data_IF_693335650399
#
_entry.id   IF_693335650399
#
_cell.length_a   1.000
_cell.length_b   1.000
_cell.length_c   1.000
_cell.angle_alpha   90.00
_cell.angle_beta   90.00
_cell.angle_gamma   90.00
#
_symmetry.space_group_name_H-M   'P 1'
#
loop_
_entity.id
_entity.type
_entity.pdbx_description
1 polymer ?
#
# COMPACT_ATOMS: atom_id res chain seq x y z
N UNK A 1 -10.27 -36.18 -10.02
CA UNK A 1 -11.33 -36.04 -9.99
C UNK A 1 -11.66 -37.91 -11.09
N UNK A 2 -11.99 -38.79 -10.22
CA UNK A 2 -12.83 -40.06 -11.10
C UNK A 2 -13.75 -40.47 -10.43
N UNK A 3 -14.49 -40.35 -10.99
CA UNK A 3 -16.45 -40.36 -10.22
C UNK A 3 -17.39 -40.52 -11.69
N UNK A 4 -17.93 -41.34 -11.72
CA UNK A 4 -18.67 -41.59 -12.52
C UNK A 4 -19.89 -40.84 -13.11
N UNK A 5 -19.88 -39.78 -12.47
CA UNK A 5 -21.20 -39.00 -12.52
C UNK A 5 -19.99 -37.22 -13.17
N UNK A 6 -19.39 -37.40 -13.14
CA UNK A 6 -18.32 -36.38 -13.40
C UNK A 6 -18.56 -34.93 -13.02
N UNK A 7 -17.44 -34.14 -12.40
CA UNK A 7 -17.84 -32.40 -11.70
C UNK A 7 -18.39 -32.20 -12.12
N UNK A 8 -19.57 -31.18 -11.82
CA UNK A 8 -20.09 -30.51 -12.51
C UNK A 8 -19.69 -28.71 -12.00
N UNK A 9 -19.17 -28.69 -11.11
CA UNK A 9 -18.25 -27.18 -10.70
C UNK A 9 -16.64 -27.87 -9.96
N UNK A 10 -15.98 -27.02 -9.83
CA UNK A 10 -14.88 -27.35 -8.49
C UNK A 10 -13.56 -25.96 -8.98
N UNK A 11 -13.66 -26.09 -7.24
CA UNK A 11 -12.76 -24.61 -7.03
C UNK A 11 -11.77 -24.98 -5.84
N UNK A 12 -10.54 -24.14 -6.17
CA UNK A 12 -10.07 -24.48 -4.83
C UNK A 12 -10.33 -23.49 -3.57
N UNK A 13 -10.05 -23.94 -2.15
CA UNK A 13 -10.45 -23.04 -1.37
C UNK A 13 -9.37 -23.04 -0.36
N UNK A 14 -8.51 -21.76 -0.13
CA UNK A 14 -7.58 -20.96 0.81
C UNK A 14 -8.20 -20.67 2.11
N UNK A 15 -7.04 -21.14 2.96
CA UNK A 15 -7.11 -20.53 4.48
C UNK A 15 -5.90 -20.43 4.83
N UNK A 16 -5.65 -19.31 5.69
CA UNK A 16 -4.57 -18.39 6.31
C UNK A 16 -3.80 -19.98 7.15
N UNK A 17 -2.68 -20.38 7.45
CA UNK A 17 -2.62 -21.03 8.50
C UNK A 17 -2.01 -20.60 9.79
N UNK A 18 -1.72 -19.34 9.77
CA UNK A 18 -1.30 -18.36 10.75
C UNK A 18 -2.58 -17.97 11.53
N UNK A 19 -2.94 -17.89 12.82
CA UNK A 19 -3.86 -17.62 13.67
C UNK A 19 -4.13 -16.17 13.61
N UNK A 20 -5.59 -14.84 12.91
CA UNK A 20 -5.18 -13.78 12.93
C UNK A 20 -5.34 -13.28 14.20
N UNK A 21 -4.89 -12.10 14.87
CA UNK A 21 -5.46 -11.44 15.95
C UNK A 21 -7.30 -11.76 16.52
N UNK A 22 -7.70 -12.19 17.44
CA UNK A 22 -9.02 -12.65 17.86
C UNK A 22 -9.71 -10.98 17.24
N UNK A 23 -9.11 -9.88 17.26
CA UNK A 23 -9.77 -8.85 17.18
C UNK A 23 -9.18 -8.03 15.72
N UNK A 24 -8.26 -8.99 14.58
CA UNK A 24 -8.36 -8.62 13.23
C UNK A 24 -9.51 -8.25 12.52
N UNK A 25 -9.06 -6.93 11.87
CA UNK A 25 -10.10 -6.75 10.49
C UNK A 25 -9.48 -6.72 9.27
N UNK A 26 -9.53 -8.24 8.96
CA UNK A 26 -9.18 -8.12 7.91
C UNK A 26 -9.99 -7.76 6.74
N UNK A 27 -9.34 -6.90 5.61
CA UNK A 27 -9.37 -6.41 3.89
C UNK A 27 -10.43 -7.60 3.38
N UNK A 28 -9.25 -8.08 3.72
CA UNK A 28 -9.65 -9.12 1.67
C UNK A 28 -10.06 -10.66 2.70
N UNK A 29 -10.84 -11.40 1.63
CA UNK A 29 -10.72 -12.63 2.01
C UNK A 29 -9.69 -13.88 1.14
N UNK A 30 -10.43 -15.41 1.08
CA UNK A 30 -8.91 -15.79 0.67
C UNK A 30 -9.23 -15.64 -1.19
N UNK A 31 -8.13 -15.85 -1.69
CA UNK A 31 -8.52 -15.85 -3.23
C UNK A 31 -9.31 -16.90 -3.67
N UNK A 32 -9.98 -16.15 -4.86
CA UNK A 32 -10.94 -17.18 -5.75
C UNK A 32 -10.17 -18.08 -6.39
N UNK A 33 -10.11 -18.71 -7.09
CA UNK A 33 -9.61 -19.77 -7.83
C UNK A 33 -10.62 -21.10 -8.68
N UNK A 34 -11.22 -20.50 -9.13
CA UNK A 34 -12.33 -21.79 -9.61
C UNK A 34 -11.25 -22.55 -10.48
N UNK A 35 -11.48 -24.32 -10.90
CA UNK A 35 -10.70 -25.06 -11.53
C UNK A 35 -11.31 -25.40 -12.90
N UNK A 36 -10.59 -25.60 -13.56
CA UNK A 36 -10.70 -26.64 -15.00
C UNK A 36 -11.43 -27.60 -14.76
N UNK A 37 -12.41 -28.46 -15.24
CA UNK A 37 -12.98 -29.64 -15.12
C UNK A 37 -12.38 -30.65 -16.52
N UNK A 38 -11.99 -31.45 -16.25
CA UNK A 38 -11.63 -32.84 -17.02
C UNK A 38 -13.11 -32.73 -17.97
N UNK A 39 -12.65 -33.33 -19.34
CA UNK A 39 -13.93 -33.14 -20.55
C UNK A 39 -14.68 -34.18 -20.22
N UNK A 40 -16.21 -34.35 -20.46
CA UNK A 40 -16.92 -35.77 -19.95
C UNK A 40 -16.97 -36.74 -20.77
N UNK A 41 -15.92 -38.24 -20.28
CA UNK A 41 -15.73 -39.46 -21.05
C UNK A 41 -14.89 -39.02 -21.96
N UNK A 42 -13.58 -38.24 -21.81
CA UNK A 42 -12.23 -38.26 -21.90
C UNK A 42 -11.29 -39.30 -21.43
N UNK A 43 -10.45 -39.55 -21.56
CA UNK A 43 -9.24 -40.44 -21.13
C UNK A 43 -8.85 -39.61 -19.72
N UNK A 44 -9.02 -40.28 -19.33
CA UNK A 44 -8.25 -39.63 -17.26
C UNK A 44 -7.37 -39.07 -17.60
N UNK A 45 -7.48 -37.52 -18.17
CA UNK A 45 -6.22 -36.68 -18.09
C UNK A 45 -6.92 -35.67 -16.58
N UNK A 46 -5.78 -35.69 -15.61
CA UNK A 46 -5.81 -34.60 -14.72
C UNK A 46 -6.09 -33.41 -15.29
N UNK A 47 -7.09 -32.37 -15.40
CA UNK A 47 -7.24 -31.18 -15.60
C UNK A 47 -5.69 -30.07 -15.13
N UNK A 48 -5.52 -29.40 -15.69
CA UNK A 48 -4.28 -28.22 -15.20
C UNK A 48 -5.17 -26.61 -15.22
N UNK A 49 -5.41 -26.53 -13.97
CA UNK A 49 -5.58 -25.03 -13.80
C UNK A 49 -4.76 -24.06 -13.37
N UNK A 50 -4.02 -22.96 -13.91
CA UNK A 50 -3.27 -21.96 -13.72
C UNK A 50 -3.83 -20.33 -13.23
N UNK A 51 -3.54 -20.06 -12.03
CA UNK A 51 -4.11 -18.98 -11.37
C UNK A 51 -2.51 -17.90 -11.01
N UNK A 52 -2.10 -16.84 -11.69
CA UNK A 52 -0.97 -16.09 -10.48
C UNK A 52 -2.29 -15.76 -9.91
N UNK A 53 -1.48 -15.70 -8.72
CA UNK A 53 -1.87 -15.05 -7.19
C UNK A 53 -0.20 -14.51 -6.16
N UNK A 54 0.73 -13.95 -6.96
CA UNK A 54 1.83 -13.26 -6.30
C UNK A 54 1.44 -12.16 -6.06
N UNK A 55 0.37 -11.34 -7.11
CA UNK A 55 -0.16 -9.95 -6.41
C UNK A 55 -1.28 -10.25 -4.93
N UNK A 56 -1.75 -11.26 -5.07
CA UNK A 56 -2.76 -11.19 -3.92
C UNK A 56 -2.37 -10.87 -2.45
N UNK A 57 -2.93 -10.43 -1.69
CA UNK A 57 -2.60 -10.37 0.15
C UNK A 57 -2.44 -11.27 0.99
N UNK A 58 -2.35 -11.84 0.24
CA UNK A 58 -1.92 -13.29 1.36
C UNK A 58 -0.67 -14.11 0.66
N UNK A 59 -0.34 -13.35 -0.40
CA UNK A 59 1.27 -13.86 -1.44
C UNK A 59 2.11 -13.86 0.26
N UNK A 60 3.22 -15.10 -0.04
CA UNK A 60 4.23 -14.95 1.27
C UNK A 60 3.70 -15.76 2.20
N UNK A 61 2.37 -15.83 1.96
CA UNK A 61 1.50 -16.49 3.72
C UNK A 61 1.72 -17.94 3.66
N UNK A 62 1.83 -18.93 5.16
CA UNK A 62 1.75 -20.25 5.45
C UNK A 62 0.12 -20.54 4.62
N UNK A 63 -0.31 -21.15 3.98
CA UNK A 63 -1.51 -21.25 3.25
C UNK A 63 -1.73 -22.82 3.92
N UNK A 64 -3.16 -23.49 3.90
CA UNK A 64 -3.89 -24.51 3.68
C UNK A 64 -4.90 -24.66 2.31
N UNK A 65 -4.89 -25.11 1.59
CA UNK A 65 -4.97 -25.63 0.35
C UNK A 65 -6.03 -26.69 0.24
N UNK A 66 -7.38 -26.81 0.10
CA UNK A 66 -8.39 -28.12 -0.76
C UNK A 66 -8.59 -28.03 -1.83
N UNK A 67 -8.95 -28.63 -2.08
CA UNK A 67 -9.96 -28.73 -3.66
C UNK A 67 -11.58 -28.95 -3.50
N UNK A 68 -12.47 -28.45 -3.85
CA UNK A 68 -13.83 -28.79 -3.80
C UNK A 68 -14.52 -29.21 -4.93
N UNK A 69 -15.21 -29.83 -4.90
CA UNK A 69 -15.32 -30.46 -6.68
C UNK A 69 -17.08 -30.74 -6.16
N UNK A 70 -18.16 -30.67 -6.95
CA UNK A 70 -19.55 -30.63 -7.19
C UNK A 70 -20.29 -31.23 -8.05
N UNK A 71 -20.75 -32.27 -8.18
CA UNK A 71 -21.11 -32.63 -8.89
C UNK A 71 -23.11 -32.61 -9.31
N UNK A 72 -23.36 -33.08 -10.66
CA UNK A 72 -24.74 -32.75 -11.54
C UNK A 72 -25.10 -33.13 -10.60
N UNK A 73 -25.56 -33.93 -8.96
CA UNK A 73 -26.79 -33.86 -8.12
C UNK A 73 -26.85 -32.99 -7.17
N UNK A 74 -25.75 -32.44 -6.93
CA UNK A 74 -25.48 -31.19 -5.75
C UNK A 74 -24.73 -32.16 -5.04
N UNK A 75 -23.93 -33.24 -4.89
CA UNK A 75 -23.05 -33.64 -4.07
C UNK A 75 -21.63 -32.98 -4.04
N UNK A 76 -21.04 -32.86 -2.99
CA UNK A 76 -19.73 -32.24 -2.65
C UNK A 76 -18.70 -33.39 -2.66
N UNK A 77 -17.61 -33.24 -2.76
CA UNK A 77 -16.36 -33.86 -2.23
C UNK A 77 -15.03 -32.31 -1.78
N UNK A 78 -14.75 -32.69 -1.01
CA UNK A 78 -13.54 -32.06 -0.40
C UNK A 78 -12.21 -33.38 -0.50
N UNK A 79 -11.16 -32.57 -1.26
CA UNK A 79 -9.46 -33.33 -1.13
C UNK A 79 -9.06 -33.30 -0.20
N UNK A 80 -8.04 -33.61 0.15
CA UNK A 80 -7.15 -33.57 1.70
C UNK A 80 -6.59 -31.82 1.30
N UNK A 81 -6.34 -31.66 2.49
CA UNK A 81 -5.71 -30.49 2.48
C UNK A 81 -4.01 -30.27 3.07
N UNK A 82 -3.29 -29.44 1.56
CA UNK A 82 -2.05 -29.44 1.85
C UNK A 82 -1.70 -28.30 2.28
N UNK A 83 -0.55 -27.77 3.19
CA UNK A 83 0.03 -26.86 3.81
C UNK A 83 1.24 -26.41 2.68
N UNK A 84 1.13 -24.92 2.31
CA UNK A 84 2.21 -24.81 1.38
C UNK A 84 2.57 -23.10 1.32
N UNK A 85 3.31 -22.35 1.31
CA UNK A 85 3.55 -21.35 1.23
C UNK A 85 3.29 -20.60 -0.26
N UNK A 86 2.11 -19.53 0.10
CA UNK A 86 1.36 -19.05 -1.38
C UNK A 86 2.97 -18.29 -1.93
N UNK A 87 2.62 -18.44 -3.09
CA UNK A 87 3.78 -18.00 -4.35
C UNK A 87 3.50 -16.15 -4.52
N UNK A 88 4.89 -15.44 -4.04
CA UNK A 88 4.31 -14.25 -4.33
C UNK A 88 6.07 -13.86 -5.03
N UNK A 89 5.63 -12.49 -5.41
CA UNK A 89 6.64 -11.62 -6.40
C UNK A 89 7.74 -11.38 -6.03
N UNK A 90 8.87 -11.82 -6.08
CA UNK A 90 10.53 -11.38 -5.66
C UNK A 90 10.47 -9.80 -5.76
N UNK A 91 11.03 -9.26 -4.35
CA UNK A 91 11.46 -7.99 -4.48
C UNK A 91 12.85 -8.05 -4.06
N UNK A 92 13.64 -7.13 -4.87
CA UNK A 92 14.85 -7.01 -4.55
C UNK A 92 15.46 -6.10 -3.97
N UNK A 93 14.43 -4.95 -4.40
CA UNK A 93 14.75 -3.35 -3.34
C UNK A 93 14.09 -4.13 -2.08
N UNK A 94 15.06 -3.80 -0.95
CA UNK A 94 14.82 -3.55 0.71
C UNK A 94 13.61 -2.93 1.05
N UNK A 95 13.63 -1.60 -0.20
CA UNK A 95 12.37 -0.48 0.30
C UNK A 95 11.32 -0.89 -0.21
N UNK A 96 11.49 -1.38 -1.45
CA UNK A 96 9.87 -1.88 -2.30
C UNK A 96 9.17 -3.72 -0.72
N UNK A 97 10.52 -4.22 -0.63
CA UNK A 97 10.14 -5.28 0.53
C UNK A 97 9.43 -4.80 1.97
N UNK A 98 9.87 -3.95 2.37
CA UNK A 98 9.26 -2.99 3.35
C UNK A 98 8.06 -2.27 3.01
N UNK A 99 7.55 -1.89 1.54
CA UNK A 99 6.40 -1.07 1.69
C UNK A 99 5.18 -2.55 1.29
N UNK A 100 5.62 -3.67 0.83
CA UNK A 100 4.96 -4.46 0.17
C UNK A 100 4.57 -5.73 2.04
N UNK A 101 5.39 -5.85 2.62
CA UNK A 101 5.08 -6.15 4.13
C UNK A 101 3.90 -5.23 4.50
N UNK A 102 4.13 -3.78 4.68
CA UNK A 102 2.93 -2.49 5.35
C UNK A 102 2.06 -3.02 4.80
N UNK A 103 2.09 -3.31 3.50
CA UNK A 103 0.82 -3.61 2.62
C UNK A 103 -0.04 -4.69 3.47
N UNK A 104 0.62 -5.90 2.97
CA UNK A 104 0.29 -7.11 4.01
C UNK A 104 -0.48 -7.18 5.42
N UNK A 105 0.08 -6.44 6.10
CA UNK A 105 0.07 -6.31 7.23
C UNK A 105 -1.30 -5.37 7.58
N UNK A 106 -1.26 -3.92 6.88
CA UNK A 106 -2.61 -3.18 6.42
C UNK A 106 -3.95 -4.06 5.70
N UNK A 107 -3.51 -5.05 5.05
CA UNK A 107 -4.33 -5.88 4.39
C UNK A 107 -5.11 -7.17 5.11
N UNK A 108 -4.01 -7.36 6.03
CA UNK A 108 -4.87 -8.81 6.71
C UNK A 108 -4.93 -8.07 8.14
N UNK A 109 -4.87 -6.90 8.58
CA UNK A 109 -5.76 -6.33 9.60
C UNK A 109 -5.90 -5.13 9.63
N UNK A 110 -6.93 -4.39 9.12
CA UNK A 110 -7.02 -2.46 9.12
C UNK A 110 -7.24 -1.86 10.57
N UNK A 111 -6.78 -2.53 12.09
CA UNK A 111 -6.93 -2.32 12.93
C UNK A 111 -5.13 -2.04 13.49
N UNK A 112 -4.35 -2.76 12.02
CA UNK A 112 -2.82 -2.58 12.00
C UNK A 112 -2.27 -0.88 11.61
N UNK A 113 -3.26 -0.22 11.48
CA UNK A 113 -3.13 1.42 10.94
C UNK A 113 -1.80 2.04 11.76
N UNK A 114 -2.20 2.20 12.83
CA UNK A 114 -1.13 2.80 13.75
C UNK A 114 0.33 2.10 13.20
N UNK A 115 0.46 1.03 13.74
CA UNK A 115 1.60 0.11 13.58
C UNK A 115 2.10 0.55 12.29
N UNK A 116 0.96 0.70 11.28
CA UNK A 116 1.53 0.84 9.53
C UNK A 116 2.42 2.09 9.56
N UNK A 117 1.96 3.26 10.13
CA UNK A 117 1.64 4.65 10.05
C UNK A 117 3.47 5.02 10.82
N UNK A 118 3.75 4.16 11.59
CA UNK A 118 4.54 4.07 12.63
C UNK A 118 6.06 3.81 11.80
N UNK A 119 5.72 2.28 11.22
CA UNK A 119 6.63 1.79 10.42
C UNK A 119 7.30 2.93 9.32
N UNK A 120 5.92 3.27 8.50
CA UNK A 120 6.16 4.39 7.43
C UNK A 120 7.09 5.46 8.03
N UNK A 121 7.38 5.94 9.12
CA UNK A 121 7.64 7.02 9.82
C UNK A 121 9.43 6.74 9.96
N UNK A 122 9.44 5.04 10.46
CA UNK A 122 10.91 4.75 11.08
C UNK A 122 11.32 5.10 9.55
N UNK A 123 10.69 4.42 8.14
CA UNK A 123 11.37 4.34 7.34
C UNK A 123 12.01 5.81 6.49
N UNK A 124 10.91 6.71 7.07
CA UNK A 124 10.99 8.09 6.60
C UNK A 124 11.78 9.04 7.70
N UNK A 125 12.04 8.51 8.71
CA UNK A 125 13.21 9.31 9.39
C UNK A 125 14.20 10.05 9.04
N UNK A 126 14.85 9.31 8.70
CA UNK A 126 16.74 10.06 7.76
C UNK A 126 16.48 10.19 6.04
N UNK A 127 16.02 10.98 5.13
CA UNK A 127 16.00 10.40 3.90
C UNK A 127 16.44 10.69 3.43
N UNK A 128 17.82 11.21 3.53
CA UNK A 128 18.96 11.60 3.30
C UNK A 128 19.96 10.25 2.84
N UNK A 129 19.74 9.02 4.01
CA UNK A 129 20.41 7.95 4.34
C UNK A 129 19.61 6.74 3.69
N UNK A 130 18.44 7.24 3.98
CA UNK A 130 17.38 5.99 3.19
C UNK A 130 16.75 5.85 2.28
N UNK A 131 17.23 6.82 1.27
CA UNK A 131 16.39 7.07 0.08
C UNK A 131 17.39 7.28 -0.97
N UNK A 132 18.05 6.83 -1.93
CA UNK A 132 18.59 7.05 -3.51
C UNK A 132 17.98 7.90 -4.19
N UNK A 133 16.39 7.70 -4.12
CA UNK A 133 15.83 8.58 -5.21
C UNK A 133 14.62 9.40 -4.10
N UNK A 134 14.56 10.76 -4.48
CA UNK A 134 13.52 11.77 -3.73
C UNK A 134 12.05 11.11 -4.17
N UNK A 135 12.16 10.74 -5.05
CA UNK A 135 10.66 10.30 -5.62
C UNK A 135 10.25 8.99 -4.83
N UNK A 136 10.61 8.57 -4.51
CA UNK A 136 10.31 7.08 -3.66
C UNK A 136 9.85 7.15 -2.21
N UNK A 137 10.74 8.68 -1.71
CA UNK A 137 10.44 8.92 -0.20
C UNK A 137 8.69 10.12 -0.78
N UNK A 138 8.56 10.37 -1.47
CA UNK A 138 7.63 11.48 -2.14
C UNK A 138 6.05 10.38 -1.80
N UNK A 139 6.50 9.64 -2.42
CA UNK A 139 5.09 8.30 -2.88
C UNK A 139 4.75 8.00 -1.26
N UNK A 140 6.00 7.39 -0.62
CA UNK A 140 5.94 7.22 0.84
C UNK A 140 5.22 7.78 2.02
N UNK A 141 5.89 9.25 1.79
CA UNK A 141 5.06 9.92 2.28
C UNK A 141 3.29 10.60 2.10
N UNK A 142 3.41 10.16 0.85
CA UNK A 142 1.81 10.30 0.46
C UNK A 142 1.34 9.06 0.47
N UNK A 143 1.37 7.80 0.76
CA UNK A 143 0.77 6.83 1.06
C UNK A 143 0.47 7.19 2.28
N UNK A 144 1.52 7.50 3.20
CA UNK A 144 1.26 7.38 4.91
C UNK A 144 0.15 8.80 5.21
N UNK A 145 0.28 9.63 3.99
CA UNK A 145 -0.93 10.98 4.50
C UNK A 145 -2.08 10.49 4.75
N UNK A 146 -2.52 9.73 2.88
CA UNK A 146 -3.78 9.01 2.51
C UNK A 146 -3.98 7.96 3.78
N UNK A 147 -3.20 7.31 4.22
CA UNK A 147 -3.17 6.08 5.28
C UNK A 147 -3.80 7.03 6.86
N UNK A 148 -3.35 7.92 6.98
CA UNK A 148 -3.84 8.63 8.21
C UNK A 148 -5.12 9.37 8.41
N UNK A 149 -5.48 9.43 6.89
CA UNK A 149 -6.38 10.43 6.78
C UNK A 149 -7.72 9.08 6.50
N UNK A 150 -7.31 7.86 5.89
CA UNK A 150 -8.18 6.49 5.89
C UNK A 150 -8.98 6.51 7.21
N UNK A 151 -10.21 6.32 7.46
CA UNK A 151 -10.75 6.32 8.17
C UNK A 151 -12.20 4.73 7.91
N UNK A 152 -12.19 4.23 6.59
CA UNK A 152 -13.06 3.71 6.16
C UNK A 152 -12.42 2.19 5.51
N UNK A 153 -13.09 1.23 5.57
CA UNK A 153 -12.21 -0.26 4.64
C UNK A 153 -11.94 -0.12 3.44
N UNK A 154 -13.00 1.13 2.39
CA UNK A 154 -12.65 1.28 0.81
C UNK A 154 -11.30 1.98 1.27
N UNK A 155 -11.34 2.94 1.98
CA UNK A 155 -10.24 3.85 2.05
C UNK A 155 -8.98 3.12 2.38
N UNK A 156 -8.64 2.31 2.95
CA UNK A 156 -7.58 1.38 3.33
C UNK A 156 -7.55 0.16 2.24
N UNK A 157 -8.43 -0.34 1.41
CA UNK A 157 -8.30 -0.95 0.45
C UNK A 157 -7.89 -0.03 -1.03
N UNK A 158 -8.02 0.94 -0.73
CA UNK A 158 -7.16 1.90 -1.98
C UNK A 158 -5.38 1.89 -1.42
N UNK A 159 -5.61 2.19 -0.26
CA UNK A 159 -4.02 2.46 -0.07
C UNK A 159 -3.53 0.72 -0.18
N UNK A 160 -4.42 -0.20 0.24
CA UNK A 160 -3.52 -1.64 -0.06
C UNK A 160 -2.73 -1.64 -1.55
N UNK A 161 -3.55 -1.15 -2.06
CA UNK A 161 -3.62 -0.98 -3.70
C UNK A 161 -2.47 0.42 -4.22
N UNK A 162 -2.22 0.83 -3.73
CA UNK A 162 -1.28 2.09 -3.70
C UNK A 162 -0.06 2.02 -3.36
N UNK A 163 -0.11 1.04 -2.31
CA UNK A 163 1.15 0.08 -1.70
C UNK A 163 2.11 -1.04 -2.56
N UNK A 164 0.96 -1.22 -2.68
CA UNK A 164 1.53 -1.96 -4.02
C UNK A 164 1.88 -1.56 -5.50
N UNK A 165 1.48 -0.34 -5.88
CA UNK A 165 1.96 0.66 -6.76
C UNK A 165 3.47 1.03 -6.44
N UNK A 166 3.94 1.86 -5.92
CA UNK A 166 4.34 1.93 -5.02
C UNK A 166 5.42 1.46 -4.61
N UNK A 167 5.50 0.06 -4.40
CA UNK A 167 6.40 -1.50 -4.51
C UNK A 167 6.90 -1.52 -5.32
N UNK A 168 5.92 -2.05 -6.56
CA UNK A 168 6.10 -1.75 -8.09
C UNK A 168 7.54 -0.75 -8.50
N UNK A 169 6.92 0.06 -8.39
CA UNK A 169 7.38 1.73 -9.17
C UNK A 169 8.91 1.79 -8.38
N UNK A 170 9.53 1.32 -6.85
CA UNK A 170 10.68 1.25 -7.01
C UNK A 170 11.36 0.20 -6.87
N UNK A 171 10.67 -1.02 -6.96
CA UNK A 171 11.72 -1.98 -7.37
C UNK A 171 11.56 -1.91 -9.29
N UNK A 172 11.17 -1.51 -9.76
CA UNK A 172 11.63 -1.26 -11.40
C UNK A 172 11.98 0.04 -12.04
N UNK A 173 12.78 0.92 -10.57
CA UNK A 173 13.35 2.16 -10.67
C UNK A 173 12.21 3.13 -11.97
N UNK A 174 11.11 3.22 -11.94
CA UNK A 174 10.49 3.69 -12.75
C UNK A 174 9.65 5.39 -12.23
N UNK A 175 9.28 5.12 -11.03
CA UNK A 175 8.84 5.93 -10.31
C UNK A 175 9.60 7.66 -10.57
N UNK A 176 10.45 7.65 -11.11
CA UNK A 176 10.80 8.91 -11.55
C UNK A 176 10.23 9.31 -12.99
N UNK A 177 10.05 8.32 -13.71
CA UNK A 177 9.09 8.62 -15.11
C UNK A 177 7.78 8.93 -14.96
N UNK A 178 7.38 8.22 -14.03
CA UNK A 178 5.79 8.88 -13.87
C UNK A 178 5.46 10.61 -12.71
N UNK A 179 6.88 10.57 -12.33
CA UNK A 179 6.71 11.91 -11.73
C UNK A 179 7.30 12.99 -12.73
N UNK A 180 8.26 12.39 -13.65
CA UNK A 180 8.47 13.40 -14.59
C UNK A 180 7.23 13.98 -15.52
N UNK A 181 6.54 12.79 -15.94
CA UNK A 181 5.32 13.33 -16.32
C UNK A 181 4.34 14.04 -15.69
N UNK A 182 4.12 13.89 -14.84
CA UNK A 182 3.18 14.54 -13.38
C UNK A 182 3.76 16.01 -13.54
N UNK A 183 4.90 16.29 -13.57
CA UNK A 183 5.76 17.66 -13.49
C UNK A 183 5.43 18.49 -14.72
N UNK A 184 5.39 17.80 -15.90
CA UNK A 184 5.42 18.21 -17.31
C UNK A 184 4.10 18.57 -17.38
N UNK A 185 2.89 17.61 -16.79
CA UNK A 185 1.28 18.27 -17.36
C UNK A 185 1.38 19.74 -15.83
N UNK A 186 1.50 19.50 -14.81
CA UNK A 186 1.59 20.70 -14.41
C UNK A 186 2.03 21.86 -14.41
N UNK A 187 3.39 21.75 -14.99
CA UNK A 187 3.58 22.79 -15.89
C UNK A 187 3.07 23.05 -17.14
N UNK A 188 2.75 22.58 -17.97
CA UNK A 188 1.65 22.81 -19.29
C UNK A 188 0.40 23.31 -18.71
N UNK A 189 -0.13 22.98 -17.40
CA UNK A 189 -1.56 23.53 -16.89
C UNK A 189 -0.88 25.02 -16.58
N UNK A 190 -0.23 25.19 -16.04
CA UNK A 190 0.65 26.47 -15.48
C UNK A 190 0.92 27.40 -16.51
N UNK A 191 2.09 26.89 -17.32
CA UNK A 191 1.77 27.89 -18.67
C UNK A 191 0.16 28.04 -19.60
N UNK A 192 -0.43 27.02 -19.36
CA UNK A 192 -2.08 27.67 -19.69
C UNK A 192 -2.86 28.37 -19.22
N UNK A 193 -2.66 28.53 -17.60
CA UNK A 193 -3.79 29.14 -17.00
C UNK A 193 -3.01 30.82 -17.30
N UNK A 194 -1.34 31.09 -17.16
CA UNK A 194 -0.90 32.27 -17.42
C UNK A 194 -0.42 32.69 -18.31
N UNK A 195 -0.50 31.95 -19.36
CA UNK A 195 -0.61 32.61 -21.00
C UNK A 195 -1.56 33.19 -21.83
N UNK A 196 -2.72 33.53 -21.25
CA UNK A 196 -3.91 34.04 -21.94
C UNK A 196 -4.42 33.44 -23.37
N UNK A 197 -4.05 31.90 -23.23
CA UNK A 197 -4.49 30.67 -23.75
C UNK A 197 -6.70 30.81 -24.07
N UNK A 198 -6.50 30.81 -25.19
CA UNK A 198 -8.31 30.14 -25.23
C UNK A 198 -8.85 29.26 -24.25
N UNK A 199 -10.09 29.59 -23.92
CA UNK A 199 -11.01 28.84 -23.19
C UNK A 199 -10.82 27.29 -24.00
N UNK A 200 -10.92 27.11 -25.08
CA UNK A 200 -10.73 25.56 -25.50
C UNK A 200 -9.70 25.17 -25.27
N UNK A 201 -8.33 25.60 -25.19
CA UNK A 201 -7.13 25.40 -25.15
C UNK A 201 -6.98 24.90 -23.53
N UNK A 202 -6.89 25.62 -23.09
CA UNK A 202 -7.20 25.61 -21.28
C UNK A 202 -8.15 23.88 -21.03
N UNK A 203 -9.22 23.85 -21.85
CA UNK A 203 -9.96 22.91 -21.67
C UNK A 203 -9.46 21.15 -22.23
N UNK A 204 -8.18 21.64 -23.47
CA UNK A 204 -7.65 20.37 -23.79
C UNK A 204 -6.61 20.06 -23.32
N UNK A 205 -5.91 20.95 -21.92
CA UNK A 205 -5.00 20.95 -21.82
C UNK A 205 -5.30 20.48 -20.15
N UNK A 206 -6.48 20.35 -19.79
CA UNK A 206 -7.45 20.25 -18.51
C UNK A 206 -7.29 18.79 -18.57
N UNK A 207 -7.78 17.97 -20.15
CA UNK A 207 -8.25 16.97 -20.60
C UNK A 207 -6.99 16.26 -20.40
N UNK A 208 -5.91 16.71 -21.54
CA UNK A 208 -4.79 15.98 -21.34
C UNK A 208 -3.86 15.65 -20.50
N UNK A 209 -4.35 16.48 -19.27
CA UNK A 209 -3.88 16.56 -17.22
C UNK A 209 -4.61 15.17 -16.78
N UNK A 210 -5.89 15.38 -17.67
CA UNK A 210 -6.71 14.12 -17.07
C UNK A 210 -6.78 12.69 -17.50
N UNK A 211 -6.19 12.64 -18.77
CA UNK A 211 -5.50 11.45 -19.30
C UNK A 211 -4.56 11.05 -19.04
N UNK A 212 -3.20 11.92 -18.89
CA UNK A 212 -2.19 11.29 -17.69
C UNK A 212 -2.37 11.35 -16.65
N UNK A 213 -3.11 11.95 -15.82
CA UNK A 213 -3.78 11.71 -14.58
C UNK A 213 -4.73 10.47 -14.58
N UNK A 214 -5.80 9.86 -16.05
CA UNK A 214 -6.32 8.60 -15.60
C UNK A 214 -5.76 7.45 -15.94
N UNK A 215 -4.65 7.93 -16.78
CA UNK A 215 -4.01 6.33 -16.62
C UNK A 215 -2.91 5.82 -15.30
N UNK A 216 -2.45 6.94 -15.10
CA UNK A 216 -1.66 7.09 -13.57
C UNK A 216 -2.84 7.38 -11.79
N UNK A 217 -4.30 7.60 -12.16
CA UNK A 217 -4.63 8.49 -10.75
C UNK A 217 -6.10 7.77 -10.14
N UNK A 218 -5.96 6.74 -10.04
CA UNK A 218 -6.70 5.97 -9.41
C UNK A 218 -6.20 6.44 -7.94
N UNK A 219 -4.85 7.03 -7.71
CA UNK A 219 -3.75 6.82 -6.31
C UNK A 219 -4.05 8.66 -6.23
N UNK A 220 -4.40 9.88 -6.66
CA UNK A 220 -4.07 11.13 -6.14
C UNK A 220 -5.42 12.16 -5.46
N UNK A 221 -6.61 11.62 -5.77
CA UNK A 221 -7.10 12.95 -4.80
C UNK A 221 -7.72 12.29 -3.33
N UNK A 222 -6.89 13.15 -2.54
CA UNK A 222 -7.15 13.76 -1.60
C UNK A 222 -6.02 13.58 -0.22
N UNK A 223 -5.21 14.72 -0.90
CA UNK A 223 -4.21 15.61 -0.12
C UNK A 223 -4.23 16.84 -0.36
N UNK A 224 -4.99 17.99 -0.73
CA UNK A 224 -4.65 18.82 -1.61
C UNK A 224 -5.39 20.14 -0.29
N UNK A 225 -6.31 19.61 0.62
CA UNK A 225 -7.07 20.69 1.19
C UNK A 225 -6.26 20.91 2.56
N UNK A 226 -6.15 21.51 3.51
CA UNK A 226 -5.83 21.69 4.76
C UNK A 226 -4.47 21.82 5.10
N UNK A 227 -3.51 22.45 4.91
CA UNK A 227 -2.45 23.43 5.59
C UNK A 227 -2.30 24.77 5.09
N UNK A 228 -3.38 26.01 4.80
CA UNK A 228 -2.28 27.13 4.65
C UNK A 228 -4.25 27.79 5.24
N UNK A 229 -4.53 27.85 6.38
CA UNK A 229 -5.10 28.93 6.95
C UNK A 229 -4.90 28.45 8.72
N UNK A 230 -3.67 28.60 9.67
CA UNK A 230 -3.54 29.45 11.25
C UNK A 230 -2.39 30.42 11.13
N UNK A 231 -2.23 31.04 11.25
CA UNK A 231 -0.42 31.73 11.17
C UNK A 231 -0.82 33.29 11.27
N UNK A 232 -2.03 33.82 11.40
CA UNK A 232 -1.75 35.41 11.61
C UNK A 232 -1.99 35.71 13.28
N UNK A 233 -1.36 37.07 13.81
CA UNK A 233 -1.72 37.72 15.38
C UNK A 233 -0.64 37.03 15.94
N UNK A 234 0.47 38.25 16.45
CA UNK A 234 0.38 39.47 16.81
C UNK A 234 1.64 40.25 17.78
N UNK A 235 1.90 41.01 17.28
CA UNK A 235 3.17 41.89 18.23
C UNK A 235 2.47 42.34 19.19
N UNK A 236 2.91 41.71 20.90
CA UNK A 236 3.31 42.81 21.71
C UNK A 236 4.87 42.74 22.40
N UNK A 237 5.04 43.82 22.38
CA UNK A 237 6.51 44.20 23.28
C UNK A 237 6.47 43.93 24.77
N UNK A 238 7.46 43.85 25.57
CA UNK A 238 7.54 44.91 26.62
C UNK A 238 8.72 43.99 27.45
N UNK A 239 9.68 45.46 27.71
CA UNK A 239 10.36 45.68 29.41
C UNK A 239 11.42 44.66 29.51
N UNK A 240 12.92 45.05 29.72
CA UNK A 240 14.08 45.02 29.44
C UNK A 240 13.49 45.42 31.40
N UNK A 241 13.94 44.40 32.57
CA UNK A 241 14.28 45.16 33.54
C UNK A 241 15.20 44.59 34.00
N UNK A 242 16.82 44.86 34.78
CA UNK A 242 17.90 44.70 35.60
C UNK A 242 17.53 44.31 37.01
N UNK A 243 18.26 43.14 37.50
CA UNK A 243 18.93 43.62 38.89
C UNK A 243 19.32 42.76 39.06
N UNK A 244 20.63 43.47 39.60
CA UNK A 244 21.75 42.97 40.45
C UNK A 244 22.35 42.20 41.67
N UNK A 245 22.90 41.80 41.76
CA UNK A 245 23.90 40.99 43.40
C UNK A 245 23.66 40.64 44.12
N UNK A 246 24.15 39.52 44.36
CA UNK A 246 24.89 38.68 45.27
C UNK A 246 24.20 37.84 46.45
N UNK A 247 24.91 36.80 47.34
CA UNK A 247 25.94 36.60 47.86
C UNK A 247 26.43 35.02 48.39
N UNK A 248 27.57 34.79 48.76
CA UNK A 248 28.13 33.30 49.12
C UNK A 248 28.27 31.92 49.03
N UNK A 249 29.33 31.81 48.87
CA UNK A 249 30.28 30.86 49.63
C UNK A 249 29.68 29.57 50.11
N UNK A 250 30.40 28.14 49.21
CA UNK A 250 30.97 27.09 50.39
C UNK A 250 32.01 26.75 49.39
N UNK A 251 33.68 26.73 50.36
CA UNK A 251 34.69 25.71 49.79
C UNK A 251 34.44 24.74 50.35
N UNK A 252 34.90 23.51 49.91
CA UNK A 252 35.50 22.42 50.24
C UNK A 252 35.58 20.75 49.45
N UNK A 253 36.99 21.54 49.00
CA UNK A 253 37.98 20.26 49.35
C UNK A 253 37.88 19.03 48.09
N UNK A 254 38.91 19.17 47.47
CA UNK A 254 39.83 18.44 46.91
C UNK A 254 40.43 16.85 47.70
N UNK A 255 40.28 15.65 47.25
CA UNK A 255 41.27 14.81 47.04
C UNK A 255 41.09 14.32 45.55
N UNK A 256 42.16 14.26 44.86
CA UNK A 256 43.65 13.55 45.35
C UNK A 256 43.21 11.84 43.71
N UNK A 257 43.69 12.65 42.36
CA UNK A 257 44.89 11.67 41.92
C UNK A 257 45.45 12.25 40.79
#
# INVERSE_FOLDING_TARGET
IDDDYGAASAKAVFALTDPQAPKAHPLYGPPEMPLTLPRRGGKANAAKTTKDLTDHVWAGGNIKLSLVATDGAGHTATSETKTLVMPERPFSNPLARAVVEQRRTLALDARAKDRVLDLMDAITLRPEDTFDNMAHYLAIMSARTRLKMADSDDQFRDEVAYLWEIALGIEEGNLSAAEKRLRQAQQALQDAMHGGRTQQQRLLAAAQMQDAIGEDVAAFEIAGELDLVDGNEGGVGLARHRFHRADRVFRARRLDL
#
